data_IF_155666061698
#
_entry.id   IF_155666061698
#
_cell.length_a   1.000
_cell.length_b   1.000
_cell.length_c   1.000
_cell.angle_alpha   90.00
_cell.angle_beta   90.00
_cell.angle_gamma   90.00
#
_symmetry.space_group_name_H-M   'P 1'
#
loop_
_entity.id
_entity.type
_entity.pdbx_description
1 polymer ?
#
# COMPACT_ATOMS: atom_id res chain seq x y z
N UNK A 1 0.23 -31.95 22.18
CA UNK A 1 0.74 -31.25 21.46
C UNK A 1 1.57 -30.88 20.99
N UNK A 2 2.78 -31.87 21.04
CA UNK A 2 3.87 -31.83 20.02
C UNK A 2 4.15 -31.22 19.00
N UNK A 3 2.72 -31.53 17.88
CA UNK A 3 2.49 -31.55 16.68
C UNK A 3 2.23 -30.39 16.59
N UNK A 4 1.78 -29.55 17.16
CA UNK A 4 1.30 -28.09 17.09
C UNK A 4 2.46 -27.21 17.48
N UNK A 5 2.95 -27.07 18.66
CA UNK A 5 4.22 -26.47 19.24
C UNK A 5 5.67 -26.59 17.47
N UNK A 6 5.17 -27.80 16.76
CA UNK A 6 6.21 -27.94 15.49
C UNK A 6 5.22 -27.32 14.58
N UNK A 7 4.17 -26.83 14.83
CA UNK A 7 3.39 -26.01 13.71
C UNK A 7 3.70 -24.61 14.15
N UNK A 8 3.51 -23.91 15.07
CA UNK A 8 3.83 -22.76 15.53
C UNK A 8 5.27 -22.31 15.35
N UNK A 9 6.15 -23.21 15.37
CA UNK A 9 7.69 -22.73 15.43
C UNK A 9 8.06 -22.71 13.81
N UNK A 10 7.33 -23.81 13.25
CA UNK A 10 7.52 -24.00 11.52
C UNK A 10 6.82 -22.61 10.63
N UNK A 11 5.86 -21.99 11.35
CA UNK A 11 5.48 -20.99 10.56
C UNK A 11 6.19 -19.44 11.29
N UNK A 12 7.07 -19.70 12.66
CA UNK A 12 7.60 -18.22 12.63
C UNK A 12 8.82 -18.55 12.01
N UNK A 13 9.42 -19.65 11.64
CA UNK A 13 10.69 -20.29 10.77
C UNK A 13 10.54 -19.22 9.29
N UNK A 14 9.03 -19.86 8.74
CA UNK A 14 8.80 -19.08 7.58
C UNK A 14 8.69 -18.19 7.18
N UNK A 15 8.14 -17.65 8.36
CA UNK A 15 7.52 -16.04 8.24
C UNK A 15 9.30 -15.35 7.95
N UNK A 16 9.70 -15.64 9.39
CA UNK A 16 11.05 -15.36 9.29
C UNK A 16 12.28 -15.17 7.78
N UNK A 17 12.27 -16.18 6.86
CA UNK A 17 12.84 -16.78 5.82
C UNK A 17 12.38 -15.85 4.87
N UNK A 18 10.89 -15.96 4.83
CA UNK A 18 10.60 -14.65 3.58
C UNK A 18 10.86 -13.36 4.03
N UNK A 19 10.90 -12.54 5.19
CA UNK A 19 11.28 -11.84 5.46
C UNK A 19 13.12 -11.72 5.43
N UNK A 20 13.69 -12.20 5.69
CA UNK A 20 14.86 -12.44 5.45
C UNK A 20 15.09 -12.45 3.82
N UNK A 21 14.45 -13.75 3.29
CA UNK A 21 14.32 -13.45 1.47
C UNK A 21 14.23 -11.83 0.74
N UNK A 22 13.23 -11.55 1.36
CA UNK A 22 12.57 -10.03 1.07
C UNK A 22 13.40 -9.29 0.98
N UNK A 23 14.47 -9.40 2.15
CA UNK A 23 15.58 -8.06 2.48
C UNK A 23 16.46 -8.21 1.50
N UNK A 24 16.96 -9.97 1.29
CA UNK A 24 18.37 -10.16 -0.02
C UNK A 24 17.69 -9.82 -1.16
N UNK A 25 16.51 -9.98 -1.30
CA UNK A 25 16.14 -9.55 -2.83
C UNK A 25 15.98 -8.22 -3.31
N UNK A 26 15.80 -7.56 -1.83
CA UNK A 26 15.82 -5.75 -2.28
C UNK A 26 17.01 -5.39 -2.09
N UNK A 27 18.10 -6.52 -1.75
CA UNK A 27 20.00 -6.03 -1.86
C UNK A 27 20.09 -5.90 -3.21
N UNK A 28 19.09 -7.20 -3.81
CA UNK A 28 19.84 -7.74 -5.04
C UNK A 28 19.25 -6.93 -6.03
N UNK A 29 17.98 -6.45 -5.89
CA UNK A 29 17.51 -4.79 -6.60
C UNK A 29 18.29 -4.05 -6.84
N UNK A 30 19.69 -3.86 -6.17
CA UNK A 30 20.78 -2.67 -6.42
C UNK A 30 21.43 -3.11 -7.54
N UNK A 31 21.99 -4.40 -7.99
CA UNK A 31 23.04 -4.17 -8.93
C UNK A 31 22.98 -4.03 -10.24
N UNK A 32 23.45 -2.97 -10.63
CA UNK A 32 24.44 -3.11 -11.70
C UNK A 32 25.89 -3.01 -11.35
N UNK A 33 26.87 -3.89 -11.44
CA UNK A 33 28.03 -3.27 -10.93
C UNK A 33 28.39 -3.81 -9.43
N UNK A 34 27.82 -4.67 -8.90
CA UNK A 34 28.57 -5.43 -7.82
C UNK A 34 29.66 -6.33 -8.37
N UNK A 35 30.85 -6.03 -9.25
CA UNK A 35 31.51 -7.09 -10.40
C UNK A 35 32.97 -6.51 -10.60
N UNK A 36 33.53 -5.24 -9.62
CA UNK A 36 35.03 -5.28 -9.67
C UNK A 36 35.27 -5.41 -8.25
N UNK A 37 36.49 -5.88 -7.85
CA UNK A 37 37.31 -6.04 -6.57
C UNK A 37 35.97 -6.82 -5.46
N UNK A 38 36.91 -7.61 -4.26
CA UNK A 38 38.13 -8.66 -4.78
C UNK A 38 38.03 -9.96 -4.36
N UNK A 39 38.66 -10.69 -4.49
CA UNK A 39 38.49 -12.08 -4.13
C UNK A 39 38.89 -12.04 -2.49
N UNK A 40 38.55 -12.61 -1.82
CA UNK A 40 39.85 -13.48 -0.92
C UNK A 40 38.91 -15.32 -0.50
N UNK A 41 39.94 -16.08 -0.26
CA UNK A 41 39.86 -17.42 -0.25
C UNK A 41 38.64 -18.19 1.11
N UNK A 42 38.24 -19.69 0.85
CA UNK A 42 38.27 -20.21 1.82
C UNK A 42 39.44 -20.64 2.58
N UNK A 43 38.87 -21.35 3.36
CA UNK A 43 39.04 -22.01 4.34
C UNK A 43 38.33 -22.75 6.19
N UNK A 44 38.73 -23.80 6.91
CA UNK A 44 37.93 -23.79 7.20
C UNK A 44 37.89 -24.20 9.12
N UNK A 45 36.50 -25.58 8.78
CA UNK A 45 36.59 -26.62 10.27
C UNK A 45 37.59 -27.25 10.83
N UNK A 46 37.97 -28.14 12.12
CA UNK A 46 36.57 -28.66 12.69
C UNK A 46 36.68 -27.91 14.43
N UNK A 47 36.06 -28.62 15.85
CA UNK A 47 35.67 -30.26 15.35
C UNK A 47 35.01 -30.30 16.72
N UNK A 48 33.54 -30.98 16.38
CA UNK A 48 33.33 -32.59 17.12
C UNK A 48 32.87 -32.60 18.38
N UNK A 49 32.15 -32.66 19.59
CA UNK A 49 31.79 -33.03 20.84
C UNK A 49 30.52 -33.75 21.67
N UNK A 50 30.30 -34.87 22.10
CA UNK A 50 28.74 -35.42 22.12
C UNK A 50 28.84 -35.59 23.84
N UNK A 51 28.00 -35.30 24.37
CA UNK A 51 27.69 -35.78 26.22
C UNK A 51 26.19 -36.42 26.12
N UNK A 52 25.74 -37.63 26.98
CA UNK A 52 24.12 -37.94 26.87
C UNK A 52 23.66 -38.55 28.21
N UNK A 53 22.66 -39.52 28.49
CA UNK A 53 22.36 -40.26 29.04
C UNK A 53 21.09 -39.44 30.45
N UNK A 54 19.96 -40.06 30.17
CA UNK A 54 18.90 -40.63 31.19
C UNK A 54 18.02 -39.36 31.81
N UNK A 55 16.84 -39.99 32.72
CA UNK A 55 16.30 -41.08 33.20
C UNK A 55 15.07 -41.33 33.01
N UNK A 56 14.26 -42.74 33.27
CA UNK A 56 13.29 -43.01 33.07
C UNK A 56 11.74 -42.32 33.55
N UNK A 57 10.65 -42.55 34.14
CA UNK A 57 9.63 -43.82 33.59
C UNK A 57 8.18 -43.55 33.11
N UNK A 58 7.55 -44.33 33.01
CA UNK A 58 6.38 -44.66 32.22
C UNK A 58 5.26 -44.91 33.31
N UNK A 59 3.90 -44.64 33.22
CA UNK A 59 2.68 -45.16 33.51
C UNK A 59 1.19 -44.30 32.92
N UNK A 60 0.73 -44.94 31.85
CA UNK A 60 -0.88 -45.57 31.85
C UNK A 60 -1.74 -45.01 32.80
N UNK A 61 -2.83 -44.72 32.39
CA UNK A 61 -3.78 -45.50 31.30
C UNK A 61 -5.17 -44.67 31.19
N UNK A 62 -6.20 -45.28 30.66
CA UNK A 62 -7.78 -44.88 30.01
C UNK A 62 -8.45 -44.01 31.28
N UNK A 63 -9.62 -43.59 31.25
CA UNK A 63 -11.08 -43.51 30.03
C UNK A 63 -11.41 -42.20 30.21
N UNK A 64 -12.45 -40.86 29.63
CA UNK A 64 -13.48 -42.06 28.39
C UNK A 64 -14.70 -40.92 28.40
N UNK A 65 -15.14 -41.57 27.97
CA UNK A 65 -16.93 -41.17 27.72
C UNK A 65 -17.15 -39.39 26.79
N UNK A 66 -18.60 -39.16 27.24
CA UNK A 66 -19.41 -38.23 25.58
C UNK A 66 -20.31 -37.44 26.09
N UNK A 67 -20.81 -36.49 25.19
CA UNK A 67 -22.85 -35.64 25.51
C UNK A 67 -22.02 -35.33 23.81
N UNK A 68 -23.99 -35.02 23.59
CA UNK A 68 -24.16 -34.57 22.32
C UNK A 68 -25.33 -33.73 22.06
N UNK A 69 -25.53 -33.16 21.28
CA UNK A 69 -26.89 -32.25 20.73
C UNK A 69 -27.22 -30.74 21.50
N UNK A 70 -27.86 -30.11 20.97
CA UNK A 70 -28.67 -29.62 20.01
C UNK A 70 -28.41 -28.95 19.28
N UNK A 71 -29.10 -28.28 18.00
CA UNK A 71 -28.92 -27.07 17.28
C UNK A 71 -29.97 -26.01 17.10
N UNK A 72 -29.79 -25.25 16.62
CA UNK A 72 -30.62 -24.12 16.50
C UNK A 72 -30.64 -23.03 15.41
N UNK A 73 -31.67 -22.89 13.99
CA UNK A 73 -31.70 -21.94 12.94
C UNK A 73 -32.41 -21.11 13.57
N UNK A 74 -32.27 -20.02 13.27
CA UNK A 74 -32.64 -18.75 12.65
C UNK A 74 -32.15 -17.90 11.26
N UNK A 75 -32.84 -17.44 10.61
CA UNK A 75 -32.56 -16.43 9.50
C UNK A 75 -33.43 -15.79 9.41
N UNK A 76 -33.21 -13.99 9.29
CA UNK A 76 -33.64 -13.48 8.36
C UNK A 76 -32.85 -12.40 7.64
N UNK A 77 -33.04 -12.73 6.28
CA UNK A 77 -32.62 -12.21 5.20
C UNK A 77 -32.98 -10.55 5.04
N UNK A 78 -33.74 -10.21 5.85
CA UNK A 78 -34.40 -8.92 5.86
C UNK A 78 -34.26 -7.24 6.48
N UNK A 79 -33.16 -7.35 6.81
CA UNK A 79 -32.15 -6.48 7.38
C UNK A 79 -31.15 -5.47 6.69
N UNK A 80 -30.64 -6.21 5.63
CA UNK A 80 -29.49 -6.36 4.64
C UNK A 80 -29.93 -5.50 3.93
N UNK A 81 -31.08 -5.56 3.24
CA UNK A 81 -31.31 -4.56 1.97
C UNK A 81 -31.19 -2.62 2.36
N UNK A 82 -31.62 -2.38 3.73
CA UNK A 82 -32.00 -1.10 4.50
C UNK A 82 -30.40 -0.71 4.44
N UNK A 83 -29.32 -1.35 5.16
CA UNK A 83 -27.74 -1.22 5.46
C UNK A 83 -27.27 -0.29 4.39
N UNK A 84 -27.07 -1.44 2.88
CA UNK A 84 -26.43 -0.98 2.06
C UNK A 84 -27.33 0.49 1.12
N UNK A 85 -28.68 0.46 0.94
CA UNK A 85 -28.86 1.95 0.85
C UNK A 85 -28.29 3.08 1.62
N UNK A 86 -28.20 2.69 2.93
CA UNK A 86 -27.58 3.73 4.23
C UNK A 86 -26.38 4.13 3.66
N UNK A 87 -25.24 2.84 3.28
CA UNK A 87 -24.08 2.99 3.02
C UNK A 87 -23.49 3.53 1.97
N UNK A 88 -24.14 3.40 1.02
CA UNK A 88 -24.22 4.03 -0.84
C UNK A 88 -24.53 5.46 -0.42
N UNK A 89 -25.42 5.74 0.60
CA UNK A 89 -25.82 7.15 0.74
C UNK A 89 -24.50 8.01 1.57
N UNK A 90 -24.01 7.33 2.73
CA UNK A 90 -22.59 7.94 3.32
C UNK A 90 -21.71 7.94 2.38
N UNK A 91 -21.67 6.92 1.53
CA UNK A 91 -20.16 6.50 0.29
C UNK A 91 -19.56 7.76 -0.41
N UNK A 92 -21.29 8.16 -0.90
CA UNK A 92 -21.95 9.35 -1.86
C UNK A 92 -21.30 10.51 -1.20
N UNK A 93 -22.08 11.00 0.37
CA UNK A 93 -22.03 11.99 0.79
C UNK A 93 -20.17 12.13 1.54
N UNK A 94 -19.86 11.38 1.37
CA UNK A 94 -17.71 11.34 1.86
C UNK A 94 -17.40 11.70 0.50
N UNK A 95 -17.54 10.93 -0.47
CA UNK A 95 -17.03 11.66 -2.01
C UNK A 95 -17.11 12.52 -2.05
N UNK A 96 -18.99 13.53 -2.21
CA UNK A 96 -19.20 15.02 -2.64
C UNK A 96 -18.54 15.81 -1.89
N UNK A 97 -18.25 15.23 -0.52
CA UNK A 97 -17.89 16.75 0.31
C UNK A 97 -16.02 16.19 0.46
N UNK A 98 -15.59 15.40 -0.31
CA UNK A 98 -14.12 15.28 -0.40
C UNK A 98 -13.58 15.92 -1.61
N UNK A 99 -14.92 15.81 -2.89
CA UNK A 99 -15.16 16.45 -3.88
C UNK A 99 -14.93 18.10 -3.79
N UNK A 100 -15.90 18.62 -2.65
CA UNK A 100 -16.04 20.12 -2.27
C UNK A 100 -15.16 20.63 -2.05
N UNK A 101 -14.08 19.85 -1.12
CA UNK A 101 -12.75 20.19 -0.34
C UNK A 101 -11.75 20.68 -1.27
N UNK A 102 -11.71 19.57 -2.19
CA UNK A 102 -10.35 19.64 -3.42
C UNK A 102 -11.09 20.90 -4.26
N UNK A 103 -12.44 21.04 -4.84
CA UNK A 103 -13.03 21.89 -5.52
C UNK A 103 -12.32 23.31 -4.76
N UNK A 104 -12.66 23.46 -3.64
CA UNK A 104 -12.38 24.58 -2.92
C UNK A 104 -10.70 24.91 -2.70
N UNK A 105 -9.98 23.79 -2.14
CA UNK A 105 -8.37 24.15 -2.61
C UNK A 105 -8.07 24.42 -4.32
N UNK A 106 -8.66 23.37 -5.17
CA UNK A 106 -8.34 23.99 -6.69
C UNK A 106 -8.69 25.63 -6.80
N UNK A 107 -9.70 26.11 -6.17
CA UNK A 107 -10.14 27.93 -6.50
C UNK A 107 -9.05 28.63 -5.40
N UNK A 108 -7.89 28.13 -4.38
CA UNK A 108 -7.32 29.14 -3.68
C UNK A 108 -5.76 29.09 -4.25
N UNK A 109 -5.63 27.98 -5.32
CA UNK A 109 -4.47 28.47 -6.51
C UNK A 109 -4.71 28.55 -7.64
N UNK A 110 -4.13 30.33 -8.06
CA UNK A 110 -5.01 30.55 -9.62
C UNK A 110 -4.24 29.74 -10.47
N UNK A 111 -3.19 29.79 -10.36
CA UNK A 111 -2.07 28.39 -11.29
C UNK A 111 -2.78 27.72 -12.18
N UNK A 112 -3.50 28.20 -13.71
CA UNK A 112 -3.93 27.44 -14.66
C UNK A 112 -5.49 26.25 -14.61
N UNK A 113 -6.10 27.29 -15.36
CA UNK A 113 -7.62 26.51 -15.56
C UNK A 113 -7.87 25.86 -16.56
N UNK A 114 -6.24 24.99 -16.92
CA UNK A 114 -6.54 24.25 -18.36
C UNK A 114 -6.90 22.64 -17.52
N UNK A 115 -5.90 21.82 -17.02
CA UNK A 115 -6.55 20.38 -16.72
C UNK A 115 -7.44 20.38 -16.27
N UNK A 116 -8.07 21.40 -15.20
CA UNK A 116 -9.57 21.45 -14.91
C UNK A 116 -10.49 21.48 -15.69
N UNK A 117 -10.47 22.35 -17.16
CA UNK A 117 -11.15 22.09 -18.18
C UNK A 117 -11.17 21.00 -18.62
N UNK A 118 -10.26 20.43 -19.02
CA UNK A 118 -9.86 18.92 -20.09
C UNK A 118 -10.54 17.86 -19.19
N UNK A 119 -10.58 18.23 -17.67
CA UNK A 119 -11.00 16.67 -17.17
C UNK A 119 -12.27 16.66 -17.16
N UNK A 120 -13.21 18.24 -16.56
CA UNK A 120 -14.51 18.13 -16.75
C UNK A 120 -15.10 18.45 -18.23
N UNK A 121 -14.31 18.61 -19.34
CA UNK A 121 -14.59 18.22 -20.93
C UNK A 121 -14.95 17.02 -21.39
N UNK A 122 -13.54 16.11 -20.80
CA UNK A 122 -13.80 14.72 -20.74
C UNK A 122 -14.93 13.80 -20.16
N UNK A 123 -15.72 14.61 -18.98
CA UNK A 123 -16.52 14.19 -18.39
C UNK A 123 -18.31 14.51 -19.13
N UNK A 124 -18.05 15.63 -20.09
CA UNK A 124 -19.05 16.36 -20.74
C UNK A 124 -19.00 15.28 -21.94
N UNK A 125 -17.81 14.86 -22.22
CA UNK A 125 -17.44 14.57 -24.09
C UNK A 125 -18.33 13.08 -23.84
N UNK A 126 -18.60 12.13 -23.20
CA UNK A 126 -19.58 10.75 -23.27
C UNK A 126 -20.85 11.28 -23.67
N UNK A 127 -21.36 12.76 -23.81
CA UNK A 127 -22.91 12.79 -24.50
C UNK A 127 -22.31 13.75 -25.67
N UNK A 128 -23.48 14.06 -26.51
CA UNK A 128 -22.95 14.59 -28.03
C UNK A 128 -21.64 14.75 -29.13
N UNK A 129 -21.91 13.34 -29.89
CA UNK A 129 -21.18 13.16 -30.78
C UNK A 129 -22.00 14.21 -32.24
N UNK A 130 -21.39 15.37 -32.36
CA UNK A 130 -21.64 16.19 -33.29
C UNK A 130 -21.12 17.56 -33.61
N UNK A 131 -20.78 18.09 -35.05
CA UNK A 131 -20.13 18.74 -34.98
C UNK A 131 -19.21 20.09 -35.15
N UNK A 132 -18.12 20.14 -35.29
CA UNK A 132 -17.54 20.80 -36.12
C UNK A 132 -16.45 22.00 -35.72
N UNK A 133 -15.60 22.01 -36.07
CA UNK A 133 -14.52 23.23 -35.96
C UNK A 133 -14.29 24.47 -34.51
N UNK A 134 -12.84 24.79 -34.75
CA UNK A 134 -11.38 24.76 -35.38
C UNK A 134 -10.99 26.15 -34.64
N UNK A 135 -9.71 25.73 -33.97
CA UNK A 135 -8.75 26.73 -33.77
C UNK A 135 -7.81 25.77 -33.58
N UNK A 136 -6.18 26.35 -34.02
CA UNK A 136 -4.81 25.92 -34.21
C UNK A 136 -4.22 25.62 -32.59
N UNK A 137 -3.86 24.96 -32.16
CA UNK A 137 -2.53 25.03 -30.97
C UNK A 137 -1.75 23.71 -31.26
N UNK A 138 -0.89 23.85 -32.05
CA UNK A 138 0.23 23.26 -32.34
C UNK A 138 1.08 22.89 -31.19
N UNK A 139 0.86 20.87 -31.16
CA UNK A 139 1.07 20.14 -30.33
C UNK A 139 2.71 19.99 -30.56
N UNK A 140 3.34 19.80 -30.50
CA UNK A 140 4.61 19.25 -30.55
C UNK A 140 4.78 18.00 -31.47
N UNK A 141 4.77 17.79 -32.82
CA UNK A 141 5.19 16.70 -33.56
C UNK A 141 5.87 15.52 -33.23
N UNK A 142 5.78 14.53 -32.12
CA UNK A 142 6.50 13.52 -31.49
C UNK A 142 6.75 12.58 -32.15
N UNK A 143 8.11 12.20 -32.51
CA UNK A 143 8.99 11.44 -33.43
C UNK A 143 8.35 9.50 -33.23
N UNK A 144 8.95 9.22 -34.46
CA UNK A 144 7.87 7.82 -34.61
C UNK A 144 8.43 7.08 -33.54
N UNK A 145 9.86 7.27 -33.09
CA UNK A 145 10.99 6.65 -32.49
C UNK A 145 10.36 7.11 -30.45
N UNK A 146 10.08 7.95 -30.18
CA UNK A 146 9.60 8.59 -29.39
C UNK A 146 8.33 7.92 -28.61
N UNK A 147 7.51 7.77 -29.78
CA UNK A 147 5.79 6.73 -29.81
C UNK A 147 6.21 5.90 -29.26
N UNK A 148 7.07 5.01 -30.04
CA UNK A 148 7.49 3.78 -29.88
C UNK A 148 7.99 3.26 -28.31
N UNK A 149 8.88 4.11 -27.83
CA UNK A 149 9.74 3.92 -26.75
C UNK A 149 8.58 4.12 -25.88
N UNK A 150 7.80 5.16 -25.48
CA UNK A 150 6.86 5.03 -24.56
C UNK A 150 5.49 3.71 -24.80
N UNK A 151 5.97 3.41 -25.66
CA UNK A 151 4.65 2.45 -25.94
C UNK A 151 5.28 1.25 -25.42
N UNK A 152 6.34 0.94 -25.66
CA UNK A 152 7.46 -0.05 -24.74
C UNK A 152 7.23 0.20 -23.59
N UNK A 153 7.57 1.33 -22.26
CA UNK A 153 7.59 2.07 -21.15
C UNK A 153 6.43 1.37 -20.64
N UNK A 154 4.89 1.77 -21.17
CA UNK A 154 3.20 1.12 -21.04
C UNK A 154 3.52 -0.38 -20.74
N UNK A 155 3.86 -1.18 -22.01
CA UNK A 155 3.79 -2.39 -22.06
C UNK A 155 4.42 -3.05 -20.83
N UNK A 156 5.98 -2.55 -20.66
CA UNK A 156 7.05 -3.31 -19.29
C UNK A 156 6.08 -2.60 -18.25
N UNK A 157 5.35 -1.68 -18.28
CA UNK A 157 4.85 -1.24 -16.52
C UNK A 157 3.24 -2.26 -16.41
N UNK A 158 2.60 -2.25 -17.58
CA UNK A 158 1.24 -2.96 -17.54
C UNK A 158 1.70 -4.30 -16.97
N UNK A 159 3.02 -5.19 -17.13
CA UNK A 159 2.99 -6.16 -16.56
C UNK A 159 3.55 -6.56 -15.06
N UNK A 160 3.52 -5.82 -14.49
CA UNK A 160 3.91 -5.73 -12.76
C UNK A 160 2.92 -5.29 -12.18
N UNK A 161 1.97 -4.35 -12.98
CA UNK A 161 0.92 -4.22 -12.56
C UNK A 161 -0.56 -4.90 -12.67
N UNK A 162 0.10 -5.78 -13.58
CA UNK A 162 -1.72 -7.21 -13.83
C UNK A 162 -0.88 -7.97 -12.86
N UNK A 163 0.18 -8.07 -12.59
CA UNK A 163 0.58 -9.46 -11.40
C UNK A 163 0.45 -9.24 -10.08
N UNK A 164 0.73 -8.05 -9.83
CA UNK A 164 0.37 -7.39 -8.21
C UNK A 164 -1.56 -7.70 -8.15
N UNK A 165 -1.70 -6.89 -9.54
CA UNK A 165 -3.97 -6.72 -9.48
C UNK A 165 -3.91 -8.37 -8.88
N UNK A 166 -3.33 -8.99 -10.05
CA UNK A 166 -3.87 -10.76 -9.90
C UNK A 166 -3.51 -11.18 -8.55
N UNK A 167 -2.60 -11.06 -7.99
CA UNK A 167 -2.36 -11.75 -6.18
C UNK A 167 -3.28 -10.69 -5.50
N UNK A 168 -3.76 -9.51 -5.54
CA UNK A 168 -4.23 -8.68 -4.60
C UNK A 168 -5.78 -9.05 -4.95
N UNK A 169 -6.74 -9.44 -6.00
CA UNK A 169 -7.53 -9.79 -6.46
C UNK A 169 -7.55 -11.61 -5.18
N UNK A 170 -6.49 -12.47 -5.49
CA UNK A 170 -6.53 -13.76 -4.77
C UNK A 170 -6.62 -13.52 -3.67
N UNK A 171 -6.38 -12.57 -2.84
CA UNK A 171 -6.06 -12.11 -1.34
C UNK A 171 -7.47 -11.66 -1.45
N UNK A 172 -8.54 -10.92 -2.15
CA UNK A 172 -9.39 -10.83 -1.73
C UNK A 172 -10.33 -11.73 -1.84
N UNK A 173 -10.19 -12.75 -2.76
CA UNK A 173 -10.83 -14.03 -3.11
C UNK A 173 -10.85 -14.79 -1.73
N UNK A 174 -10.09 -15.09 -0.80
CA UNK A 174 -9.55 -15.56 0.32
C UNK A 174 -8.32 -16.83 -0.12
N UNK A 175 -7.86 -16.61 -1.44
CA UNK A 175 -6.85 -17.70 -2.08
C UNK A 175 -5.37 -17.28 -1.44
N UNK A 176 -5.64 -16.98 -0.47
CA UNK A 176 -4.42 -16.24 0.21
C UNK A 176 -2.68 -17.36 0.08
N UNK A 177 -2.56 -18.28 -0.14
CA UNK A 177 -1.56 -19.20 0.09
C UNK A 177 -0.97 -18.93 -2.00
N UNK A 178 -1.67 -18.89 -2.92
CA UNK A 178 -1.57 -18.56 -4.29
C UNK A 178 -1.34 -16.92 -4.36
N UNK A 179 -2.04 -16.31 -3.19
CA UNK A 179 -1.55 -14.65 -3.48
C UNK A 179 -0.05 -14.38 -2.97
N UNK A 180 0.39 -14.94 -2.20
CA UNK A 180 1.72 -14.79 -1.83
C UNK A 180 2.74 -15.38 -2.35
N UNK A 181 2.51 -16.50 -3.74
CA UNK A 181 3.48 -17.45 -4.77
C UNK A 181 3.09 -16.41 -5.71
N UNK A 182 2.41 -15.59 -6.15
CA UNK A 182 2.73 -14.14 -7.03
C UNK A 182 3.28 -13.33 -6.53
N UNK A 183 3.01 -12.95 -5.36
CA UNK A 183 4.37 -11.68 -4.70
C UNK A 183 5.37 -12.23 -4.82
N UNK A 184 6.08 -13.15 -4.24
CA UNK A 184 7.37 -14.06 -4.20
C UNK A 184 7.53 -13.87 -5.64
N UNK A 185 6.64 -14.38 -6.58
CA UNK A 185 7.50 -14.59 -7.94
C UNK A 185 7.36 -13.39 -9.08
N UNK A 186 6.44 -12.06 -8.16
CA UNK A 186 6.69 -10.97 -9.18
C UNK A 186 7.82 -10.53 -8.78
N UNK A 187 8.02 -10.35 -7.37
CA UNK A 187 9.42 -9.72 -6.46
C UNK A 187 10.74 -10.21 -7.18
N UNK A 188 10.71 -11.77 -7.66
CA UNK A 188 11.61 -12.29 -8.22
C UNK A 188 12.14 -12.05 -9.55
N UNK A 189 10.89 -11.71 -10.23
CA UNK A 189 10.99 -11.41 -11.85
C UNK A 189 11.40 -9.84 -12.13
N UNK A 190 11.31 -9.41 -10.70
CA UNK A 190 11.77 -7.78 -10.86
C UNK A 190 12.83 -7.69 -10.29
N UNK A 191 13.10 -8.45 -9.02
CA UNK A 191 14.57 -8.76 -9.35
C UNK A 191 15.76 -8.72 -10.37
N UNK A 192 15.41 -10.02 -10.80
CA UNK A 192 16.10 -10.34 -11.59
C UNK A 192 16.22 -9.39 -13.45
N UNK A 193 15.06 -9.04 -13.56
CA UNK A 193 14.54 -7.97 -14.54
C UNK A 193 16.02 -7.53 -15.58
N UNK A 194 17.21 -6.83 -14.21
CA UNK A 194 18.38 -6.06 -14.78
C UNK A 194 19.04 -7.44 -16.34
N UNK A 195 19.03 -8.72 -15.90
CA UNK A 195 19.48 -9.13 -16.30
C UNK A 195 19.12 -9.31 -18.07
N UNK A 196 17.59 -9.33 -18.39
CA UNK A 196 17.44 -9.48 -19.54
C UNK A 196 17.05 -7.65 -20.14
N UNK A 197 16.50 -7.13 -19.18
CA UNK A 197 16.52 -5.33 -19.47
C UNK A 197 17.54 -4.68 -19.12
N UNK A 198 18.47 -4.08 -19.97
CA UNK A 198 19.19 -3.31 -19.56
C UNK A 198 18.89 -1.78 -19.78
N UNK A 199 17.55 -1.56 -19.44
CA UNK A 199 17.39 0.00 -19.54
C UNK A 199 17.17 0.19 -18.17
N UNK A 200 17.65 1.38 -17.94
CA UNK A 200 17.75 2.24 -17.04
C UNK A 200 16.26 3.10 -16.87
N UNK A 201 15.20 3.13 -16.81
CA UNK A 201 14.12 3.81 -16.54
C UNK A 201 13.19 2.55 -16.41
N UNK A 202 13.09 1.63 -17.37
CA UNK A 202 12.82 0.34 -16.94
C UNK A 202 12.82 -0.11 -15.29
N UNK A 203 14.45 -0.68 -15.19
CA UNK A 203 14.96 -0.58 -14.05
C UNK A 203 14.56 -0.06 -12.90
N UNK A 204 14.45 1.78 -13.03
CA UNK A 204 13.75 2.64 -11.57
C UNK A 204 12.39 1.77 -11.57
N UNK A 205 11.72 2.15 -12.87
CA UNK A 205 9.61 1.56 -12.41
C UNK A 205 9.62 0.39 -12.20
N UNK A 206 10.75 -0.71 -12.39
CA UNK A 206 10.42 -1.99 -11.52
C UNK A 206 11.08 -2.10 -10.15
N UNK A 207 12.04 -1.05 -9.78
CA UNK A 207 12.19 -0.70 -8.28
C UNK A 207 11.62 -0.24 -7.78
N UNK A 208 10.29 0.48 -7.75
CA UNK A 208 9.45 1.54 -7.51
C UNK A 208 8.01 0.44 -7.24
N UNK A 209 7.88 -0.42 -8.30
CA UNK A 209 6.91 -1.48 -8.33
C UNK A 209 7.38 -2.77 -7.32
N UNK A 210 8.56 -2.79 -7.07
CA UNK A 210 9.25 -4.20 -5.97
C UNK A 210 8.51 -3.74 -4.50
N UNK A 211 8.50 -2.23 -4.44
CA UNK A 211 8.31 -2.14 -3.26
C UNK A 211 6.69 -2.31 -2.90
N UNK A 212 6.12 -3.03 -3.10
CA UNK A 212 4.15 -3.21 -3.05
C UNK A 212 4.49 -4.38 -2.70
N UNK A 213 4.70 -5.59 -3.56
CA UNK A 213 5.02 -7.21 -2.91
C UNK A 213 5.99 -6.95 -1.64
N UNK A 214 6.75 -6.42 -1.76
CA UNK A 214 7.74 -6.32 -0.21
C UNK A 214 6.85 -5.95 0.80
N UNK A 215 5.92 -4.76 0.33
CA UNK A 215 5.19 -4.34 1.83
C UNK A 215 3.86 -5.47 2.22
N UNK A 216 3.52 -6.16 1.15
CA UNK A 216 2.46 -7.33 1.09
C UNK A 216 3.32 -8.33 1.89
N UNK A 217 4.60 -8.80 1.66
CA UNK A 217 4.79 -9.86 2.20
C UNK A 217 5.22 -9.65 3.45
N UNK A 218 5.81 -8.66 3.88
CA UNK A 218 6.36 -7.66 5.41
C UNK A 218 4.69 -8.14 5.89
N UNK A 219 3.79 -7.60 5.85
CA UNK A 219 2.72 -7.99 5.77
C UNK A 219 1.81 -9.12 6.62
N UNK A 220 2.08 -9.88 5.71
CA UNK A 220 1.42 -10.88 5.48
C UNK A 220 2.35 -12.12 6.60
N UNK A 221 3.44 -11.63 6.47
CA UNK A 221 4.82 -12.74 7.11
C UNK A 221 4.56 -11.94 9.12
N UNK A 222 3.79 -10.51 9.44
CA UNK A 222 4.13 -10.74 10.66
C UNK A 222 3.13 -11.14 11.58
N UNK A 223 3.45 -11.59 12.71
CA UNK A 223 2.56 -12.00 13.45
C UNK A 223 1.74 -11.34 14.46
N UNK A 224 0.91 -11.41 14.30
CA UNK A 224 -0.70 -10.44 15.16
C UNK A 224 -0.22 -10.64 16.60
N UNK A 225 0.24 -9.48 17.24
CA UNK A 225 0.48 -9.10 19.10
C UNK A 225 -0.88 -8.88 19.39
N UNK A 226 -1.72 -10.20 19.92
CA UNK A 226 -2.82 -9.95 19.90
C UNK A 226 -3.09 -8.95 21.59
N UNK A 227 -2.01 -8.42 22.55
CA UNK A 227 -2.48 -7.72 23.54
C UNK A 227 -1.79 -5.94 23.36
N UNK A 228 -1.43 -6.01 22.07
CA UNK A 228 -0.56 -4.68 21.40
C UNK A 228 -0.84 -4.63 19.84
N UNK A 229 -2.14 -4.81 19.19
CA UNK A 229 -2.31 -4.89 17.54
C UNK A 229 -1.51 -3.32 16.82
N UNK A 230 -1.75 -2.21 17.99
CA UNK A 230 -1.23 -1.25 17.52
C UNK A 230 0.47 -1.28 17.18
N UNK A 231 1.46 -1.73 17.55
CA UNK A 231 2.77 -1.64 18.06
C UNK A 231 2.92 -3.16 16.54
N UNK A 232 2.24 -4.05 16.25
CA UNK A 232 2.21 -4.51 15.22
C UNK A 232 2.87 -3.82 13.48
N UNK A 233 2.01 -2.95 13.70
CA UNK A 233 2.70 -1.54 12.71
C UNK A 233 3.51 -1.37 12.51
N UNK A 234 4.43 -0.78 13.91
CA UNK A 234 6.27 -0.75 14.38
C UNK A 234 6.32 -1.70 13.35
N UNK A 235 6.55 -3.02 13.82
CA UNK A 235 6.83 -4.00 13.09
C UNK A 235 6.60 -4.86 11.92
N UNK A 236 5.56 -3.83 11.24
CA UNK A 236 5.58 -3.98 9.47
C UNK A 236 6.31 -3.09 9.02
N UNK A 237 6.15 -1.76 9.22
CA UNK A 237 7.18 -0.80 8.41
C UNK A 237 7.99 -0.26 9.00
N UNK A 238 8.39 -0.82 9.64
CA UNK A 238 10.15 -0.54 10.56
C UNK A 238 10.95 -1.16 9.71
N UNK A 239 10.75 -2.31 9.29
CA UNK A 239 11.62 -3.34 8.60
C UNK A 239 11.48 -2.96 7.46
N UNK A 240 10.35 -2.77 6.76
CA UNK A 240 9.72 -2.10 5.21
C UNK A 240 10.24 -0.83 5.02
N UNK A 241 10.83 0.29 5.95
CA UNK A 241 11.79 1.00 5.58
C UNK A 241 13.28 0.55 4.97
N UNK A 242 13.98 -0.42 5.20
CA UNK A 242 15.25 -0.74 4.64
C UNK A 242 14.90 -0.51 3.38
N UNK A 243 14.14 -1.91 2.51
CA UNK A 243 13.57 -1.83 1.52
C UNK A 243 13.65 -0.61 0.91
N UNK A 244 12.91 -0.36 1.05
CA UNK A 244 12.43 1.42 0.87
C UNK A 244 13.10 2.55 0.75
N UNK A 245 14.33 2.60 1.98
CA UNK A 245 15.30 3.65 1.74
C UNK A 245 16.18 3.48 0.71
N UNK A 246 17.04 2.16 0.57
CA UNK A 246 17.79 1.24 -0.66
C UNK A 246 16.95 1.75 -1.75
N UNK A 247 15.87 1.68 -1.62
CA UNK A 247 15.12 1.84 -3.20
C UNK A 247 14.89 3.42 -3.71
N UNK A 248 14.94 4.41 -2.75
CA UNK A 248 14.99 5.65 -2.60
C UNK A 248 15.95 6.58 -3.22
N UNK A 249 17.36 5.83 -2.38
CA UNK A 249 18.77 6.25 -2.54
C UNK A 249 19.22 5.97 -4.13
N UNK A 250 18.86 4.92 -4.55
CA UNK A 250 18.78 4.14 -5.95
C UNK A 250 18.40 4.66 -7.27
N UNK A 251 17.20 5.57 -6.34
CA UNK A 251 16.15 6.16 -7.75
C UNK A 251 16.86 7.75 -8.15
N UNK A 252 17.86 8.09 -7.21
CA UNK A 252 18.93 9.05 -7.68
C UNK A 252 18.07 10.75 -7.30
N UNK A 253 17.00 10.61 -6.62
CA UNK A 253 15.46 11.74 -6.53
C UNK A 253 16.22 12.84 -5.89
N UNK A 254 16.14 14.18 -5.98
CA UNK A 254 16.59 15.31 -4.93
C UNK A 254 15.47 15.11 -3.98
N UNK A 255 16.07 15.96 -2.64
CA UNK A 255 14.85 16.01 -1.65
C UNK A 255 13.48 16.53 -2.36
N UNK A 256 13.21 17.47 -3.06
CA UNK A 256 12.28 18.37 -3.54
C UNK A 256 11.92 17.64 -4.67
N UNK A 257 12.06 16.45 -5.22
CA UNK A 257 11.49 15.07 -6.08
C UNK A 257 10.60 14.60 -4.99
N UNK A 258 11.19 14.48 -4.43
CA UNK A 258 10.43 12.82 -3.52
C UNK A 258 9.76 13.86 -2.87
N UNK A 259 9.56 15.27 -2.86
CA UNK A 259 8.29 16.12 -2.07
C UNK A 259 8.78 16.61 -0.51
N UNK A 260 9.90 16.24 -0.02
CA UNK A 260 10.35 16.66 1.19
C UNK A 260 10.68 18.16 0.59
N UNK A 261 9.70 18.97 1.70
CA UNK A 261 9.74 20.64 1.38
C UNK A 261 9.07 21.32 2.81
N UNK A 262 9.37 22.36 2.91
CA UNK A 262 8.93 22.93 4.05
C UNK A 262 7.77 23.97 3.99
N UNK A 263 7.75 24.26 2.18
CA UNK A 263 6.88 25.19 1.69
C UNK A 263 5.44 24.81 1.76
N UNK A 264 4.85 25.77 2.49
CA UNK A 264 3.39 26.39 3.26
C UNK A 264 3.08 25.11 3.99
N UNK A 265 4.14 24.98 4.96
CA UNK A 265 3.94 23.73 5.50
C UNK A 265 2.90 24.14 7.26
N UNK A 266 2.80 24.75 7.10
CA UNK A 266 1.94 25.71 8.73
C UNK A 266 0.10 25.22 8.09
N UNK A 267 -0.27 26.13 6.87
CA UNK A 267 -1.37 25.82 6.22
C UNK A 267 -1.52 24.49 6.49
N UNK A 268 -0.66 23.71 5.27
CA UNK A 268 -0.80 22.42 5.19
C UNK A 268 -1.13 20.95 6.34
N UNK A 269 -0.36 21.16 7.48
CA UNK A 269 -0.55 20.87 8.62
C UNK A 269 -2.13 20.80 9.33
N UNK A 270 -2.49 22.23 9.27
CA UNK A 270 -3.83 22.36 9.68
C UNK A 270 -5.13 21.98 8.63
N UNK A 271 -4.54 22.08 7.67
CA UNK A 271 -5.38 21.42 6.58
C UNK A 271 -5.80 20.18 6.68
N UNK A 272 -4.58 19.55 7.51
CA UNK A 272 -4.40 17.98 7.36
C UNK A 272 -5.95 17.37 8.16
N UNK A 273 -5.99 17.95 9.39
CA UNK A 273 -7.01 17.50 10.23
C UNK A 273 -7.99 17.06 10.24
N UNK A 274 -9.06 18.49 9.78
CA UNK A 274 -10.19 18.63 9.05
C UNK A 274 -10.40 17.92 7.59
N UNK A 275 -9.54 17.84 7.21
CA UNK A 275 -9.63 17.10 5.72
C UNK A 275 -9.67 15.06 6.28
N UNK A 276 -8.63 14.76 6.96
CA UNK A 276 -8.25 13.24 7.14
C UNK A 276 -9.34 12.93 8.06
N UNK A 277 -10.02 14.11 8.69
CA UNK A 277 -11.26 13.83 9.85
C UNK A 277 -12.68 13.02 8.58
N UNK A 278 -12.45 13.82 7.45
CA UNK A 278 -13.53 13.80 6.20
C UNK A 278 -13.24 12.04 5.82
N UNK A 279 -12.02 12.20 5.29
CA UNK A 279 -11.76 11.14 4.49
C UNK A 279 -11.67 9.82 5.07
N UNK A 280 -10.99 9.51 6.33
CA UNK A 280 -11.63 8.79 7.52
C UNK A 280 -12.48 8.27 8.30
N UNK A 281 -14.15 9.23 8.20
CA UNK A 281 -15.01 9.10 8.09
C UNK A 281 -16.01 8.75 7.13
N UNK A 282 -15.26 8.67 5.95
CA UNK A 282 -15.96 8.08 4.54
C UNK A 282 -15.42 7.04 4.78
N UNK A 283 -13.97 6.40 5.21
CA UNK A 283 -13.20 4.76 5.09
C UNK A 283 -13.45 4.10 6.45
N UNK A 284 -14.30 4.57 7.27
CA UNK A 284 -14.96 4.23 8.66
C UNK A 284 -15.92 3.52 7.95
N UNK A 285 -16.82 4.50 6.92
CA UNK A 285 -18.52 4.01 6.40
C UNK A 285 -18.09 3.23 5.46
N UNK A 286 -16.97 2.66 4.97
CA UNK A 286 -16.90 1.26 4.10
C UNK A 286 -16.11 0.29 4.71
N UNK A 287 -15.73 0.49 6.02
CA UNK A 287 -14.36 -0.76 6.82
C UNK A 287 -15.33 -1.50 8.25
N UNK A 288 -15.45 -0.03 8.99
CA UNK A 288 -16.41 -0.20 10.27
C UNK A 288 -15.24 -0.78 10.76
N UNK A 289 -14.25 0.08 11.23
CA UNK A 289 -12.83 -0.71 12.16
C UNK A 289 -13.32 -0.51 13.69
N UNK A 290 -12.54 -1.83 14.14
CA UNK A 290 -12.26 -1.34 15.53
C UNK A 290 -11.11 -0.73 16.19
N UNK A 291 -11.40 -0.67 17.35
CA UNK A 291 -10.19 0.48 18.12
C UNK A 291 -8.78 0.10 18.06
N UNK A 292 -8.22 0.56 17.83
CA UNK A 292 -6.67 0.23 18.08
C UNK A 292 -6.17 0.75 19.62
N UNK A 293 -6.77 1.17 20.27
CA UNK A 293 -6.47 2.07 21.36
C UNK A 293 -7.37 1.38 22.45
N UNK A 294 -7.10 0.81 23.65
CA UNK A 294 -8.28 0.85 24.77
C UNK A 294 -8.99 1.80 25.25
N UNK A 295 -8.58 3.27 25.09
CA UNK A 295 -9.14 4.20 25.25
C UNK A 295 -8.95 5.78 24.18
N UNK A 296 -9.37 6.70 24.79
CA UNK A 296 -9.12 8.25 23.97
C UNK A 296 -8.25 8.47 24.91
N UNK A 297 -6.92 8.46 26.13
CA UNK A 297 -6.37 9.30 26.81
C UNK A 297 -5.62 9.71 26.09
N UNK A 298 -5.01 10.66 26.19
CA UNK A 298 -3.86 11.51 25.64
C UNK A 298 -2.91 10.79 25.09
N UNK A 299 -2.40 9.75 26.51
CA UNK A 299 -1.39 8.93 25.93
C UNK A 299 -1.31 7.87 25.41
N UNK A 300 -2.37 7.24 24.75
CA UNK A 300 -3.27 6.38 23.92
C UNK A 300 -3.24 7.02 22.39
N UNK A 301 -3.92 8.44 22.42
CA UNK A 301 -3.80 8.82 21.13
C UNK A 301 -2.81 9.66 20.62
N UNK A 302 -1.73 9.41 21.61
CA UNK A 302 -0.33 10.48 21.18
C UNK A 302 0.33 9.10 20.75
N UNK A 303 0.17 7.76 21.44
CA UNK A 303 1.02 6.79 20.81
C UNK A 303 0.63 5.94 19.27
N UNK A 304 -0.98 6.39 18.64
CA UNK A 304 -1.56 5.70 17.62
C UNK A 304 -1.18 7.09 16.57
N UNK A 305 -1.47 8.56 16.91
CA UNK A 305 -0.67 9.57 16.12
C UNK A 305 0.51 9.24 15.54
N UNK A 306 1.86 9.00 16.40
CA UNK A 306 2.91 8.55 16.09
C UNK A 306 3.49 7.57 15.18
N UNK A 307 2.73 6.52 15.44
CA UNK A 307 2.50 5.52 14.79
C UNK A 307 1.89 5.46 13.27
N UNK A 308 0.58 6.52 13.73
CA UNK A 308 -0.03 6.32 11.85
C UNK A 308 0.31 7.17 11.58
N UNK A 309 1.06 8.29 11.72
CA UNK A 309 1.64 9.41 11.22
C UNK A 309 3.15 9.20 10.66
N UNK A 310 4.13 8.67 11.22
CA UNK A 310 5.31 8.44 11.06
C UNK A 310 5.71 6.76 10.99
N UNK A 311 4.77 5.77 10.92
CA UNK A 311 5.11 4.15 10.73
C UNK A 311 4.16 3.87 9.30
N UNK A 312 2.81 4.35 8.96
CA UNK A 312 2.03 4.18 8.15
C UNK A 312 2.26 5.52 7.04
N UNK A 313 1.06 6.18 7.67
CA UNK A 313 1.26 7.59 6.24
C UNK A 313 2.82 7.70 5.62
N UNK A 314 3.69 7.78 6.96
CA UNK A 314 4.74 8.11 5.91
C UNK A 314 5.57 7.09 4.98
N UNK A 315 5.73 6.18 5.33
CA UNK A 315 6.02 4.97 4.73
C UNK A 315 5.36 4.42 3.55
N UNK A 316 4.08 4.46 3.58
CA UNK A 316 2.93 4.44 2.78
C UNK A 316 2.94 5.96 1.33
N UNK A 317 3.31 6.93 1.79
CA UNK A 317 3.14 7.69 0.90
C UNK A 317 4.45 8.33 0.30
N UNK A 318 5.63 8.17 0.67
CA UNK A 318 6.72 7.60 0.56
C UNK A 318 6.89 6.50 -0.97
N UNK A 319 6.10 5.27 -0.40
CA UNK A 319 6.35 4.14 -1.50
C UNK A 319 5.36 4.85 -3.04
N UNK A 320 4.28 5.37 -2.51
CA UNK A 320 2.66 5.68 -3.44
C UNK A 320 3.35 6.66 -4.18
N UNK A 321 3.51 7.87 -3.09
CA UNK A 321 3.93 9.13 -3.94
C UNK A 321 5.11 9.41 -4.17
N UNK A 322 6.09 9.31 -3.54
CA UNK A 322 7.33 9.54 -3.55
C UNK A 322 7.96 9.49 -4.37
N UNK A 323 7.93 8.06 -4.26
CA UNK A 323 8.92 6.99 -5.89
C UNK A 323 8.12 6.53 -6.68
N UNK A 324 6.79 5.55 -6.29
CA UNK A 324 6.24 4.84 -7.35
C UNK A 324 5.28 6.06 -8.91
N UNK A 325 4.51 7.36 -7.89
CA UNK A 325 3.80 8.18 -8.85
C UNK A 325 4.57 9.08 -9.51
N UNK A 326 6.09 9.46 -8.80
CA UNK A 326 7.22 10.49 -9.30
C UNK A 326 7.58 9.10 -10.28
N UNK A 327 8.51 8.41 -10.40
CA UNK A 327 8.70 6.84 -11.40
C UNK A 327 7.63 7.38 -12.62
N UNK A 328 6.38 7.39 -12.24
CA UNK A 328 5.45 6.84 -13.37
C UNK A 328 5.01 7.77 -14.57
N UNK A 329 4.85 9.95 -13.01
CA UNK A 329 5.35 10.51 -13.72
C UNK A 329 6.47 10.98 -14.91
N UNK A 330 7.49 10.72 -14.33
CA UNK A 330 8.95 10.52 -15.28
C UNK A 330 8.77 9.83 -16.44
N UNK A 331 8.24 8.85 -16.67
CA UNK A 331 7.90 7.95 -17.70
C UNK A 331 6.78 7.77 -18.58
N UNK A 332 5.65 8.04 -18.13
CA UNK A 332 4.31 7.86 -18.91
C UNK A 332 3.22 9.39 -18.38
N UNK A 333 2.37 9.33 -19.10
CA UNK A 333 1.73 10.91 -18.76
C UNK A 333 1.04 10.85 -17.05
N UNK A 334 1.20 12.21 -16.74
CA UNK A 334 0.60 12.08 -15.34
C UNK A 334 -0.78 11.31 -15.42
N UNK A 335 -1.77 11.62 -15.85
CA UNK A 335 -2.66 10.95 -15.85
C UNK A 335 -2.97 9.15 -15.70
N UNK A 336 -2.19 9.01 -16.87
CA UNK A 336 -1.07 7.20 -15.97
C UNK A 336 -0.71 7.36 -15.09
N UNK A 337 0.07 8.10 -14.83
CA UNK A 337 0.94 7.90 -13.58
C UNK A 337 -0.48 8.00 -12.14
N UNK A 338 -0.88 9.14 -11.98
CA UNK A 338 -2.35 8.86 -11.03
C UNK A 338 -2.96 7.87 -10.68
N UNK A 339 -3.36 7.56 -12.03
CA UNK A 339 -4.59 6.15 -12.10
C UNK A 339 -3.87 4.90 -12.20
N UNK A 340 -2.41 4.63 -12.30
CA UNK A 340 -1.88 3.22 -11.56
C UNK A 340 -1.48 3.46 -10.53
N UNK A 341 -1.20 4.50 -9.68
CA UNK A 341 -0.89 4.65 -8.75
C UNK A 341 -1.85 4.24 -7.53
N UNK A 342 -3.04 4.89 -7.73
CA UNK A 342 -3.98 5.04 -7.00
C UNK A 342 -5.30 3.55 -7.31
N UNK A 343 -5.12 3.12 -8.60
CA UNK A 343 -5.67 1.86 -8.37
C UNK A 343 -4.86 0.60 -7.68
N UNK A 344 -3.38 0.93 -8.04
CA UNK A 344 -2.31 0.15 -6.83
C UNK A 344 -2.82 0.26 -5.31
N UNK A 345 -2.81 0.97 -4.91
CA UNK A 345 -3.35 1.72 -3.53
C UNK A 345 -4.66 1.23 -3.07
N UNK A 346 -5.62 1.37 -3.44
CA UNK A 346 -6.53 0.50 -3.49
C UNK A 346 -6.85 -1.08 -3.54
N UNK A 347 -6.10 -1.83 -4.71
CA UNK A 347 -5.77 -2.59 -4.80
C UNK A 347 -4.96 -3.51 -3.17
N UNK A 348 -3.85 -2.37 -2.82
CA UNK A 348 -3.22 -2.91 -1.56
C UNK A 348 -4.40 -2.73 -0.48
N UNK A 349 -5.27 -2.26 -0.52
CA UNK A 349 -6.66 -2.80 0.89
C UNK A 349 -7.21 -3.64 0.51
N UNK A 350 -6.92 -4.63 -0.72
CA UNK A 350 -7.46 -6.45 -0.59
C UNK A 350 -8.02 -6.73 0.47
N UNK A 351 -7.17 -6.62 1.33
CA UNK A 351 -6.90 -7.60 2.86
C UNK A 351 -7.94 -7.52 3.60
N UNK A 352 -8.88 -6.10 3.43
CA UNK A 352 -9.97 -5.79 4.28
C UNK A 352 -11.17 -6.49 4.00
N UNK A 353 -11.05 -7.13 2.56
CA UNK A 353 -12.34 -8.31 2.26
C UNK A 353 -13.49 -7.85 1.74
N UNK A 354 -13.51 -5.93 1.67
CA UNK A 354 -14.78 -5.63 0.77
C UNK A 354 -14.43 -4.83 0.02
N UNK A 355 -15.47 -4.79 -1.02
CA UNK A 355 -15.27 -4.12 -2.66
C UNK A 355 -15.29 -2.97 -2.58
N UNK A 356 -15.70 -2.18 -1.22
CA UNK A 356 -16.38 -0.62 -1.03
C UNK A 356 -15.32 -0.12 -0.84
N UNK A 357 -14.26 -0.81 0.16
CA UNK A 357 -12.47 -0.83 0.78
C UNK A 357 -12.11 -0.47 -0.54
N UNK A 358 -11.46 -1.52 -1.20
CA UNK A 358 -10.58 -1.16 -2.73
C UNK A 358 -11.33 0.03 -3.92
N UNK A 359 -11.96 0.09 -3.51
CA UNK A 359 -12.88 1.59 -4.17
C UNK A 359 -12.81 2.68 -3.83
N UNK A 360 -13.07 2.72 -1.91
CA UNK A 360 -13.01 3.97 -1.64
C UNK A 360 -11.36 4.62 -1.40
N UNK A 361 -10.59 3.91 -1.03
CA UNK A 361 -9.21 3.67 -0.82
C UNK A 361 -8.70 4.55 -2.11
N UNK A 362 -8.40 3.51 -2.98
CA UNK A 362 -8.09 3.95 -4.66
C UNK A 362 -9.00 5.44 -4.43
N UNK A 363 -10.43 5.79 -4.79
CA UNK A 363 -10.48 7.18 -4.92
C UNK A 363 -9.84 8.17 -4.02
N UNK A 364 -9.60 7.88 -2.39
CA UNK A 364 -8.87 8.75 -1.77
C UNK A 364 -7.41 8.76 -2.02
N UNK A 365 -6.95 7.36 -2.98
CA UNK A 365 -5.55 7.75 -3.24
C UNK A 365 -5.41 8.35 -4.55
N UNK A 366 -6.41 8.93 -5.09
CA UNK A 366 -6.44 9.87 -6.36
C UNK A 366 -6.49 11.25 -5.95
N UNK A 367 -7.57 11.66 -5.01
CA UNK A 367 -7.42 12.70 -4.34
C UNK A 367 -5.55 13.30 -3.82
N UNK A 368 -5.54 12.11 -2.81
CA UNK A 368 -3.82 12.10 -2.68
C UNK A 368 -2.81 12.46 -3.01
N UNK A 369 -2.90 11.46 -4.44
CA UNK A 369 -1.75 11.46 -5.32
C UNK A 369 -2.24 12.88 -6.37
N UNK A 370 -3.39 13.43 -6.90
CA UNK A 370 -3.50 14.65 -7.06
C UNK A 370 -2.95 16.02 -6.51
N UNK A 371 -3.31 15.64 -5.34
CA UNK A 371 -3.07 16.83 -3.97
C UNK A 371 -1.09 16.92 -3.92
N UNK A 372 -0.77 15.37 -4.08
CA UNK A 372 0.72 15.49 -4.15
C UNK A 372 1.54 16.21 -5.39
N UNK A 373 0.46 15.78 -6.34
CA UNK A 373 1.36 16.26 -7.74
C UNK A 373 1.06 17.56 -7.54
N UNK A 374 -0.10 18.43 -6.94
CA UNK A 374 -0.44 20.07 -7.45
C UNK A 374 0.53 20.69 -6.46
N UNK A 375 1.44 19.60 -5.06
CA UNK A 375 2.06 20.31 -4.00
C UNK A 375 3.72 20.25 -3.54
N UNK A 376 3.74 18.84 -4.33
CA UNK A 376 5.09 18.11 -4.05
C UNK A 376 5.50 18.07 -2.53
N UNK A 377 4.39 18.21 -1.66
CA UNK A 377 4.47 17.97 -0.06
C UNK A 377 4.50 16.53 -0.04
N UNK A 378 5.35 15.86 0.50
CA UNK A 378 5.33 14.67 1.44
C UNK A 378 4.81 14.80 2.95
N UNK A 379 5.37 15.94 3.64
CA UNK A 379 5.02 16.15 4.70
C UNK A 379 3.55 16.41 5.17
N UNK A 380 2.57 17.00 4.20
CA UNK A 380 1.61 17.28 3.94
C UNK A 380 0.83 16.07 4.11
N UNK A 381 0.55 15.22 2.69
CA UNK A 381 0.30 14.32 2.68
C UNK A 381 0.48 12.86 3.61
N UNK A 382 1.51 13.01 3.99
CA UNK A 382 1.81 12.00 5.01
C UNK A 382 0.87 12.42 6.44
N UNK A 383 0.87 13.77 6.82
CA UNK A 383 0.29 13.98 7.78
C UNK A 383 -1.37 13.93 7.77
N UNK A 384 -1.72 14.23 6.51
CA UNK A 384 -2.99 13.84 6.05
C UNK A 384 -3.91 12.37 6.41
N UNK A 385 -2.80 11.59 5.43
CA UNK A 385 -2.88 9.81 5.52
C UNK A 385 -2.93 9.65 7.03
N UNK A 386 -1.97 9.79 8.02
CA UNK A 386 -1.59 9.96 9.29
C UNK A 386 -2.94 10.37 9.98
N UNK A 387 -3.75 11.39 9.86
CA UNK A 387 -4.87 11.32 10.70
C UNK A 387 -6.04 10.86 10.00
N UNK A 388 -6.00 10.46 8.50
CA UNK A 388 -6.74 9.39 8.25
C UNK A 388 -7.20 8.00 8.93
N UNK A 389 -5.88 7.42 9.12
CA UNK A 389 -5.84 6.37 10.20
C UNK A 389 -5.91 6.77 11.67
N UNK A 390 -5.86 7.92 12.53
CA UNK A 390 -5.93 8.11 13.67
C UNK A 390 -7.69 8.35 13.72
N UNK A 391 -8.68 8.87 12.73
CA UNK A 391 -9.76 9.34 12.87
C UNK A 391 -10.06 7.40 12.53
N UNK A 392 -10.08 7.22 12.04
CA UNK A 392 -10.16 5.42 11.47
C UNK A 392 -10.06 4.41 12.50
N UNK A 393 -9.02 4.43 12.78
CA UNK A 393 -8.32 3.02 13.68
C UNK A 393 -8.34 3.68 15.15
N UNK A 394 -8.56 4.63 16.26
CA UNK A 394 -8.58 5.48 17.43
C UNK A 394 -10.43 5.93 17.14
N UNK A 395 -10.43 7.69 16.58
CA UNK A 395 -11.54 8.64 17.33
C UNK A 395 -12.92 7.76 16.84
N UNK A 396 -13.33 7.57 15.68
CA UNK A 396 -14.83 7.14 15.42
C UNK A 396 -15.43 5.72 15.53
N UNK A 397 -14.42 4.79 15.33
CA UNK A 397 -14.98 3.08 16.45
C UNK A 397 -15.19 3.64 18.24
N UNK A 398 -14.89 4.35 18.62
CA UNK A 398 -15.23 4.72 20.08
C UNK A 398 -16.17 5.65 20.01
N UNK A 399 -16.97 5.99 19.18
CA UNK A 399 -17.81 7.26 18.81
C UNK A 399 -19.08 6.42 18.49
N UNK A 400 -18.98 5.48 18.22
CA UNK A 400 -20.41 4.36 18.21
C UNK A 400 -21.09 4.58 16.93
N UNK A 401 -20.72 5.48 15.83
CA UNK A 401 -21.71 6.19 14.82
C UNK A 401 -21.51 4.90 13.63
#
# INVERSE_FOLDING_TARGET
MQKLINSHKKQKELNLLIIVSVLILALLAISPEAASSSNLELSPSPERGPVSEQIRADTLEETGDSGVVITSNEDPETPLKMGQYLHIGYTIMGIGAAVLVLLAYLRMDPGEPRLAKDFLGDLRSLKIWKTARTEESEEPAETDKEKDEVKKLRLLTALPVLSITLAEILIFSGRMGAAVWIHIGTLIALSLSNILIRDLEVHKIYQAMMLLPVLRLINLSMPIFYETTLYTFVFIYGPLAIPLAIIVMNQQYSLEQIGITQKHIIPYMLLSVPLGFLLGLGEYLTIRTDYLIPDLTFTNLLKLTIIMVFFVGLVEELIFRSVLQTRLEDALSVREALLISSLLFGLMHSGYGTYQEILYTGFVGFIMGFVYYRTKSLPFITVLHGFVNVFLFGILPHLSI
#
